data_IF_705906212818
#
_entry.id   IF_705906212818
#
_cell.length_a   1.000
_cell.length_b   1.000
_cell.length_c   1.000
_cell.angle_alpha   90.00
_cell.angle_beta   90.00
_cell.angle_gamma   90.00
#
_symmetry.space_group_name_H-M   'P 1'
#
loop_
_entity.id
_entity.type
_entity.pdbx_description
1 polymer ?
#
# COMPACT_ATOMS: atom_id res chain seq x y z
N UNK A 1 -2.85 10.00 2.36
CA UNK A 1 -2.63 9.32 1.45
C UNK A 1 -3.06 8.69 0.97
N UNK A 2 -4.36 8.17 1.56
CA UNK A 2 -5.17 6.80 0.56
C UNK A 2 -6.00 8.19 -0.12
N UNK A 3 -7.13 8.93 1.17
CA UNK A 3 -8.04 9.89 0.38
C UNK A 3 -7.39 10.61 -1.12
N UNK A 4 -6.14 11.01 -1.07
CA UNK A 4 -5.36 12.02 -2.06
C UNK A 4 -5.27 10.84 -3.33
N UNK A 5 -5.16 9.54 -2.91
CA UNK A 5 -5.01 8.55 -3.60
C UNK A 5 -6.15 8.32 -4.79
N UNK A 6 -7.39 8.59 -3.81
CA UNK A 6 -8.80 8.35 -4.37
C UNK A 6 -9.00 9.40 -4.93
N UNK A 7 -8.81 10.81 -4.84
CA UNK A 7 -8.75 12.20 -5.52
C UNK A 7 -8.15 12.12 -7.01
N UNK A 8 -7.00 10.93 -7.70
CA UNK A 8 -6.07 11.14 -8.33
C UNK A 8 -5.82 9.94 -8.87
N UNK A 9 -6.85 8.99 -9.02
CA UNK A 9 -7.22 7.88 -9.46
C UNK A 9 -8.52 6.62 -9.88
N UNK A 10 -8.07 6.81 -10.60
CA UNK A 10 -9.51 5.51 -11.10
C UNK A 10 -9.69 4.13 -10.58
N UNK A 11 -8.69 3.60 -9.34
CA UNK A 11 -8.41 3.05 -8.21
C UNK A 11 -9.90 3.10 -6.95
N UNK A 12 -10.38 2.36 -7.26
CA UNK A 12 -11.49 1.74 -5.95
C UNK A 12 -11.64 0.54 -6.20
N UNK A 13 -12.44 -0.02 -4.78
CA UNK A 13 -11.90 0.49 -3.43
C UNK A 13 -10.62 0.73 -3.31
N UNK A 14 -10.46 1.98 -2.50
CA UNK A 14 -9.01 2.23 -1.24
C UNK A 14 -9.38 2.27 -0.42
N UNK A 15 -8.81 0.75 0.84
CA UNK A 15 -8.97 0.91 1.93
C UNK A 15 -7.31 0.51 2.69
N UNK A 16 -7.57 1.90 3.50
CA UNK A 16 -6.17 1.84 4.38
C UNK A 16 -6.05 0.30 5.40
N UNK A 17 -5.29 -0.24 5.21
CA UNK A 17 -4.50 -1.59 6.49
C UNK A 17 -3.62 -1.45 7.06
N UNK A 18 -3.33 -1.79 8.21
CA UNK A 18 -1.87 -1.74 9.01
C UNK A 18 -1.54 -3.39 9.42
N UNK A 19 0.09 -3.49 8.81
CA UNK A 19 0.81 -4.99 8.98
C UNK A 19 0.07 -5.25 10.62
N UNK A 20 0.70 -4.14 11.55
CA UNK A 20 0.75 -4.39 12.87
C UNK A 20 0.64 -3.35 14.04
N UNK A 21 0.01 -3.54 14.98
CA UNK A 21 -0.65 -2.13 16.02
C UNK A 21 -1.68 -0.72 15.58
N UNK A 22 -2.05 -1.54 14.87
CA UNK A 22 -3.17 -0.86 14.53
C UNK A 22 -4.27 -1.20 13.58
N UNK A 23 -5.58 -1.01 13.55
CA UNK A 23 -7.09 -1.28 12.40
C UNK A 23 -7.24 -0.45 11.50
N UNK A 24 -7.83 -1.01 10.19
CA UNK A 24 -8.14 -2.16 10.09
C UNK A 24 -6.71 -2.93 9.85
N UNK A 25 -6.48 -4.49 10.33
CA UNK A 25 -5.57 -5.08 9.49
C UNK A 25 -5.99 -5.22 8.39
N UNK A 26 -4.89 -5.94 7.58
CA UNK A 26 -5.02 -6.42 6.25
C UNK A 26 -5.98 -7.26 5.61
N UNK A 27 -6.49 -8.23 6.31
CA UNK A 27 -7.81 -9.21 5.99
C UNK A 27 -9.04 -8.41 5.88
N UNK A 28 -9.18 -7.41 7.11
CA UNK A 28 -10.47 -6.64 7.10
C UNK A 28 -10.57 -5.78 5.78
N UNK A 29 -9.56 -5.01 5.69
CA UNK A 29 -9.56 -4.10 4.59
C UNK A 29 -9.47 -4.36 3.53
N UNK A 30 -8.98 -5.99 2.90
CA UNK A 30 -9.64 -6.65 1.93
C UNK A 30 -10.45 -7.24 1.70
N UNK A 31 -10.91 -7.62 2.96
CA UNK A 31 -12.40 -8.10 2.87
C UNK A 31 -13.53 -6.92 2.60
N UNK A 32 -13.23 -5.59 3.01
CA UNK A 32 -13.93 -4.60 2.41
C UNK A 32 -13.81 -4.58 0.85
N UNK A 33 -12.82 -4.46 0.79
CA UNK A 33 -12.59 -4.25 -1.19
C UNK A 33 -13.07 -5.52 -1.44
N UNK A 34 -13.53 -6.36 -1.43
CA UNK A 34 -13.91 -7.48 -1.89
C UNK A 34 -15.82 -7.52 -1.79
N UNK A 35 -16.07 -7.21 -0.40
CA UNK A 35 -17.78 -6.54 -0.41
C UNK A 35 -18.28 -5.57 -1.43
N UNK A 36 -17.20 -5.06 -1.93
CA UNK A 36 -17.60 -3.61 -2.74
C UNK A 36 -17.42 -3.87 -3.90
N UNK A 37 -17.37 -5.26 -4.31
CA UNK A 37 -17.07 -6.11 -5.87
C UNK A 37 -15.78 -5.61 -6.42
N UNK A 38 -14.68 -5.75 -5.85
CA UNK A 38 -13.37 -5.78 -5.97
C UNK A 38 -13.01 -7.46 -6.51
N UNK A 39 -12.78 -7.16 -7.85
CA UNK A 39 -12.57 -9.03 -8.42
C UNK A 39 -10.60 -9.13 -8.45
N UNK A 40 -9.94 -8.03 -8.51
CA UNK A 40 -8.68 -7.69 -8.53
C UNK A 40 -7.94 -6.53 -7.05
N UNK A 41 -7.25 -6.87 -6.58
CA UNK A 41 -7.14 -5.86 -5.28
C UNK A 41 -5.25 -6.35 -5.16
N UNK A 42 -5.28 -4.72 -5.26
CA UNK A 42 -3.44 -4.19 -5.23
C UNK A 42 -3.25 -4.32 -3.77
N UNK A 43 -2.31 -5.03 -3.29
CA UNK A 43 -1.48 -4.61 -2.08
C UNK A 43 -0.12 -3.37 -2.27
N UNK A 44 -0.37 -2.64 -1.82
CA UNK A 44 0.28 -1.23 -2.36
C UNK A 44 1.37 -0.71 -1.00
N UNK A 45 2.53 -1.70 -0.12
CA UNK A 45 3.01 -1.38 0.75
C UNK A 45 3.75 -0.02 0.97
N UNK A 46 2.62 1.05 1.93
CA UNK A 46 3.46 2.40 2.08
C UNK A 46 4.95 2.32 2.83
N UNK A 47 5.75 1.87 2.54
CA UNK A 47 7.59 1.57 3.36
C UNK A 47 8.16 2.37 2.29
N UNK A 48 8.91 3.06 3.13
CA UNK A 48 9.92 3.73 2.26
C UNK A 48 11.49 2.75 1.98
N UNK A 49 11.24 1.80 3.14
CA UNK A 49 12.14 0.64 3.16
C UNK A 49 11.37 -0.55 4.16
N UNK A 50 11.18 -1.95 3.40
CA UNK A 50 10.76 -2.89 3.89
C UNK A 50 11.72 -3.82 3.71
N UNK A 51 12.26 -3.96 5.34
CA UNK A 51 12.79 -5.62 5.46
C UNK A 51 11.94 -6.85 4.91
N UNK A 52 13.08 -7.68 4.98
CA UNK A 52 12.89 -8.97 4.06
C UNK A 52 11.67 -9.40 4.79
N UNK A 53 11.75 -9.54 6.19
CA UNK A 53 10.64 -10.05 7.16
C UNK A 53 9.20 -9.11 6.54
N UNK A 54 9.29 -7.77 6.83
CA UNK A 54 7.51 -7.33 5.84
C UNK A 54 7.53 -7.34 4.67
N UNK A 55 8.53 -7.81 4.06
CA UNK A 55 7.73 -8.17 2.37
C UNK A 55 7.12 -9.96 2.58
N UNK A 56 7.81 -10.49 3.04
CA UNK A 56 7.32 -12.12 3.57
C UNK A 56 6.08 -12.19 4.08
N UNK A 57 5.90 -11.32 5.25
CA UNK A 57 4.82 -11.10 5.64
C UNK A 57 3.18 -11.00 4.94
N UNK A 58 3.91 -9.93 3.58
CA UNK A 58 2.80 -9.73 3.10
C UNK A 58 2.47 -10.59 1.52
N UNK A 59 3.77 -11.07 1.64
CA UNK A 59 3.05 -12.03 0.54
C UNK A 59 2.55 -13.33 1.01
N UNK A 60 2.89 -13.56 2.33
CA UNK A 60 1.74 -14.95 3.33
C UNK A 60 0.39 -13.92 3.03
N UNK A 61 -0.02 -12.89 3.75
CA UNK A 61 -0.98 -12.52 3.90
C UNK A 61 -2.33 -12.58 2.07
N UNK A 62 -1.26 -12.42 1.27
CA UNK A 62 -1.77 -12.59 -0.35
C UNK A 62 -2.27 -14.06 -0.12
N UNK A 63 -1.38 -15.01 0.15
CA UNK A 63 -1.60 -16.53 -0.42
C UNK A 63 -2.74 -16.59 0.40
N UNK A 64 -3.15 -16.00 1.74
CA UNK A 64 -4.14 -16.57 2.78
C UNK A 64 -5.71 -15.85 2.10
N UNK A 65 -5.30 -14.68 1.50
CA UNK A 65 -6.23 -13.67 1.16
C UNK A 65 -7.18 -14.50 -0.54
N UNK A 66 -5.69 -14.77 -1.14
CA UNK A 66 -6.54 -16.17 -2.46
C UNK A 66 -7.07 -17.05 -2.32
N UNK A 67 -6.68 -17.63 -0.86
CA UNK A 67 -7.38 -19.16 -0.29
C UNK A 67 -8.79 -18.41 0.28
N UNK A 68 -9.04 -17.91 0.96
CA UNK A 68 -10.37 -17.07 1.23
C UNK A 68 -10.73 -16.76 0.06
N UNK A 69 -10.64 -16.17 -0.54
CA UNK A 69 -11.88 -15.41 -1.95
C UNK A 69 -10.97 -15.95 -2.79
N UNK A 70 -11.25 -17.42 -3.50
CA UNK A 70 -10.55 -17.87 -4.74
C UNK A 70 -11.28 -17.40 -5.98
N UNK A 71 -12.46 -16.29 -6.23
CA UNK A 71 -12.79 -15.29 -7.07
C UNK A 71 -11.95 -14.19 -7.29
N UNK A 72 -10.97 -13.83 -6.54
CA UNK A 72 -10.50 -12.06 -6.65
C UNK A 72 -8.94 -12.87 -6.33
N UNK A 73 -8.31 -11.85 -7.36
CA UNK A 73 -6.94 -11.67 -8.01
C UNK A 73 -6.40 -10.87 -6.64
N UNK A 74 -5.42 -11.38 -6.25
CA UNK A 74 -4.72 -10.39 -4.80
C UNK A 74 -3.35 -10.47 -5.70
N UNK A 75 -2.44 -9.33 -5.63
CA UNK A 75 -0.87 -9.03 -5.53
C UNK A 75 -0.37 -8.02 -5.24
N UNK A 76 0.82 -8.13 -4.77
CA UNK A 76 1.31 -7.49 -3.84
C UNK A 76 2.33 -6.53 -4.84
N UNK A 77 2.60 -5.02 -4.75
CA UNK A 77 3.24 -4.00 -4.97
C UNK A 77 4.39 -3.99 -5.24
N UNK A 78 5.50 -3.67 -5.70
CA UNK A 78 6.94 -2.70 -4.72
C UNK A 78 6.44 -2.04 -3.64
N UNK A 79 7.01 -1.73 -2.57
CA UNK A 79 6.98 -0.90 -1.94
C UNK A 79 7.28 0.66 -2.41
N UNK A 80 6.94 1.55 -1.41
CA UNK A 80 7.25 2.82 -1.98
C UNK A 80 8.63 2.99 -2.63
N UNK A 81 9.38 2.36 -1.15
CA UNK A 81 11.05 2.20 -1.46
C UNK A 81 12.18 3.57 -2.43
N UNK A 82 12.94 3.38 -3.24
CA UNK A 82 13.54 4.46 -3.80
C UNK A 82 13.37 4.59 -5.05
N UNK A 83 12.03 5.08 -5.18
CA UNK A 83 11.28 4.67 -6.18
C UNK A 83 11.75 6.41 -7.02
N UNK A 84 11.98 6.52 -8.30
CA UNK A 84 12.97 7.65 -8.91
C UNK A 84 12.27 9.19 -7.85
N UNK A 85 10.85 8.97 -7.59
CA UNK A 85 10.11 10.45 -7.49
C UNK A 85 10.48 10.49 -5.79
N UNK A 86 11.51 9.97 -5.21
CA UNK A 86 11.44 10.28 -3.47
C UNK A 86 12.47 11.13 -3.65
N UNK A 87 13.67 11.17 -4.64
CA UNK A 87 14.93 11.96 -4.39
C UNK A 87 14.71 12.80 -4.76
N UNK A 88 13.23 13.51 -5.34
CA UNK A 88 12.64 15.07 -5.40
C UNK A 88 12.26 15.35 -4.49
N UNK A 89 10.96 14.03 -3.58
CA UNK A 89 10.85 15.06 -2.35
C UNK A 89 11.91 14.86 -1.32
N UNK A 90 12.78 14.28 -1.06
CA UNK A 90 14.11 14.46 0.09
C UNK A 90 14.46 15.47 -0.29
N UNK A 91 14.75 15.75 -1.49
CA UNK A 91 15.54 16.99 -1.70
C UNK A 91 14.43 18.49 -1.60
N UNK A 92 13.31 18.35 -2.12
CA UNK A 92 12.32 19.28 -1.80
C UNK A 92 12.15 19.70 -0.26
N UNK A 93 12.18 18.77 0.53
CA UNK A 93 11.99 18.84 1.98
C UNK A 93 13.49 19.09 2.60
N UNK A 94 14.62 19.07 2.21
CA UNK A 94 15.83 19.09 2.49
C UNK A 94 15.88 21.09 1.87
N UNK A 95 15.15 21.63 1.22
CA UNK A 95 15.69 22.99 0.75
C UNK A 95 14.33 23.74 1.28
N UNK A 96 13.17 23.13 1.93
CA UNK A 96 12.46 24.23 2.82
C UNK A 96 12.83 24.72 4.43
N UNK A 97 14.25 23.70 4.59
CA UNK A 97 14.99 24.82 5.67
C UNK A 97 16.38 25.33 5.19
N UNK A 98 16.87 25.71 4.34
CA UNK A 98 18.38 26.38 3.53
C UNK A 98 17.37 27.44 2.40
N UNK A 99 18.22 28.62 3.23
CA UNK A 99 17.66 29.83 2.92
C UNK A 99 18.28 29.53 1.45
N UNK A 100 17.56 30.47 0.44
CA UNK A 100 17.47 29.93 -0.82
C UNK A 100 19.28 30.75 -1.49
N UNK A 101 19.94 30.44 -1.97
CA UNK A 101 21.56 30.35 -2.46
C UNK A 101 21.92 31.25 -3.80
#
# INVERSE_FOLDING_TARGET
MARQLAEHTDYAPIEVAYLELAAPDIATAAAACVARGASHVLLLPYFLSAGTHVVDDLRRCCTELSAAFPRVRFELCPPLGLHPLMLHIVRDRLQERLPSI
#
